data_IF_721557121638
#
_entry.id   IF_721557121638
#
_cell.length_a   1.000
_cell.length_b   1.000
_cell.length_c   1.000
_cell.angle_alpha   90.00
_cell.angle_beta   90.00
_cell.angle_gamma   90.00
#
_symmetry.space_group_name_H-M   'P 1'
#
loop_
_entity.id
_entity.type
_entity.pdbx_description
1 polymer ?
#
# COMPACT_ATOMS: atom_id res chain seq x y z
N UNK A 1 -7.74 -30.56 20.13
CA UNK A 1 -6.85 -30.02 18.76
C UNK A 1 -6.93 -31.03 17.81
N UNK A 2 -6.87 -29.94 16.52
CA UNK A 2 -6.89 -31.25 15.22
C UNK A 2 -5.82 -31.96 15.01
N UNK A 3 -5.98 -33.25 14.27
CA UNK A 3 -5.16 -34.46 14.47
C UNK A 3 -5.28 -34.48 13.09
N UNK A 4 -3.97 -34.88 12.42
CA UNK A 4 -3.94 -35.83 11.02
C UNK A 4 -3.74 -36.97 11.29
N UNK A 5 -4.46 -37.90 10.94
CA UNK A 5 -5.07 -39.64 10.99
C UNK A 5 -4.12 -40.29 9.78
N UNK A 6 -3.10 -39.17 8.57
CA UNK A 6 -2.34 -39.96 7.92
C UNK A 6 -0.78 -39.46 8.74
N UNK A 7 -0.99 -38.56 9.60
CA UNK A 7 0.80 -37.87 10.25
C UNK A 7 0.32 -38.33 11.58
N UNK A 8 0.11 -39.30 12.57
CA UNK A 8 -0.48 -39.20 13.69
C UNK A 8 0.57 -38.53 14.56
N UNK A 9 1.52 -38.49 14.76
CA UNK A 9 2.78 -37.34 15.11
C UNK A 9 2.56 -35.68 15.07
N UNK A 10 2.13 -35.07 13.84
CA UNK A 10 1.72 -33.84 13.31
C UNK A 10 0.49 -33.69 14.57
N UNK A 11 0.53 -32.33 15.42
CA UNK A 11 -0.99 -31.92 15.91
C UNK A 11 -0.51 -30.34 15.47
N UNK A 12 -2.07 -30.25 14.65
CA UNK A 12 -2.48 -28.49 14.55
C UNK A 12 -2.39 -27.67 15.66
N UNK A 13 -1.83 -26.57 15.70
CA UNK A 13 -1.87 -25.18 16.55
C UNK A 13 -3.73 -24.72 16.40
N UNK A 14 -3.99 -24.28 17.17
CA UNK A 14 -5.11 -23.58 16.83
C UNK A 14 -5.10 -22.82 15.79
N UNK A 15 -4.23 -21.73 15.29
CA UNK A 15 -4.01 -21.24 13.99
C UNK A 15 -3.96 -21.84 12.43
N UNK A 16 -3.46 -22.84 13.32
CA UNK A 16 -2.79 -23.85 11.75
C UNK A 16 -4.01 -24.43 11.36
N UNK A 17 -6.02 -24.14 11.96
CA UNK A 17 -6.85 -24.95 11.79
C UNK A 17 -8.05 -23.53 11.50
N UNK A 18 -8.68 -24.17 10.42
CA UNK A 18 -9.70 -23.12 10.08
C UNK A 18 -10.56 -22.77 11.12
N UNK A 19 -11.16 -21.67 11.88
CA UNK A 19 -12.05 -21.53 12.89
C UNK A 19 -13.25 -21.87 13.22
N UNK A 20 -13.56 -22.36 14.03
CA UNK A 20 -14.99 -23.38 14.24
C UNK A 20 -14.67 -24.50 13.40
N UNK A 21 -13.47 -24.88 12.87
CA UNK A 21 -13.81 -26.53 12.42
C UNK A 21 -13.26 -27.14 13.10
N UNK A 22 -13.29 -28.26 13.23
CA UNK A 22 -13.03 -29.71 14.03
C UNK A 22 -12.31 -29.63 15.79
N UNK A 23 -13.47 -28.26 16.54
CA UNK A 23 -13.32 -28.27 17.89
C UNK A 23 -12.34 -27.23 18.08
N UNK A 24 -12.20 -26.61 17.46
CA UNK A 24 -11.40 -25.17 17.56
C UNK A 24 -12.35 -23.85 18.12
N UNK A 25 -11.96 -23.20 18.51
CA UNK A 25 -12.61 -22.02 19.02
C UNK A 25 -13.68 -21.13 18.06
N UNK A 26 -14.56 -20.95 17.90
CA UNK A 26 -15.20 -20.15 16.86
C UNK A 26 -14.39 -18.21 17.08
N UNK A 27 -14.21 -17.88 15.73
CA UNK A 27 -13.44 -17.19 15.81
C UNK A 27 -14.31 -15.92 16.22
N UNK A 28 -13.35 -15.33 17.61
CA UNK A 28 -13.56 -13.77 18.05
C UNK A 28 -13.16 -12.85 16.94
N UNK A 29 -13.08 -11.75 17.07
CA UNK A 29 -12.92 -10.92 16.25
C UNK A 29 -11.32 -10.57 16.71
N UNK A 30 -10.67 -11.38 17.02
CA UNK A 30 -8.85 -11.20 16.56
C UNK A 30 -8.97 -12.17 15.57
N UNK A 31 -8.03 -12.06 14.65
CA UNK A 31 -7.54 -12.77 13.26
C UNK A 31 -6.60 -13.82 14.11
N UNK A 32 -6.39 -14.92 13.32
CA UNK A 32 -5.05 -16.22 13.89
C UNK A 32 -3.80 -16.03 13.56
N UNK A 33 -2.99 -15.90 14.94
CA UNK A 33 -1.54 -15.57 14.50
C UNK A 33 -0.82 -16.54 14.73
N UNK A 34 0.08 -16.93 13.50
CA UNK A 34 1.38 -17.58 13.86
C UNK A 34 1.93 -17.22 14.80
N UNK A 35 3.48 -17.78 15.13
CA UNK A 35 4.94 -17.27 15.76
C UNK A 35 4.52 -16.02 15.43
N UNK A 36 4.56 -14.97 16.53
CA UNK A 36 5.03 -13.42 16.16
C UNK A 36 6.01 -13.00 15.60
N UNK A 37 6.06 -12.20 14.29
CA UNK A 37 7.21 -11.58 13.61
C UNK A 37 7.44 -10.36 14.62
N UNK A 38 9.08 -10.84 14.51
CA UNK A 38 9.82 -10.15 15.89
C UNK A 38 9.59 -8.41 15.89
N UNK A 39 8.67 -8.31 15.10
CA UNK A 39 8.90 -7.00 15.17
C UNK A 39 7.70 -6.16 16.20
N UNK A 40 8.28 -5.23 17.34
CA UNK A 40 6.97 -5.11 18.05
C UNK A 40 7.17 -3.21 17.84
N UNK A 41 5.73 -2.59 18.57
CA UNK A 41 5.56 -0.81 18.13
C UNK A 41 5.37 -0.37 19.80
N UNK A 42 5.77 0.50 19.55
CA UNK A 42 5.54 1.20 20.98
C UNK A 42 5.18 2.78 20.33
N UNK A 43 4.26 4.07 21.19
CA UNK A 43 4.06 4.90 20.69
C UNK A 43 5.56 6.25 20.20
N UNK A 44 6.80 5.69 20.88
CA UNK A 44 7.94 6.23 20.33
C UNK A 44 8.58 5.98 18.68
N UNK A 45 7.94 4.61 18.45
CA UNK A 45 8.50 3.90 17.14
C UNK A 45 7.82 4.97 15.74
N UNK A 46 9.21 5.61 15.17
CA UNK A 46 9.09 6.00 14.51
C UNK A 46 8.38 5.35 13.28
N UNK A 47 6.80 5.33 12.84
CA UNK A 47 5.96 5.20 11.60
C UNK A 47 5.68 6.09 10.42
N UNK A 48 6.50 5.07 9.11
CA UNK A 48 5.88 5.81 8.44
C UNK A 48 5.10 4.87 7.54
N UNK A 49 4.52 5.61 6.43
CA UNK A 49 3.31 5.16 5.57
C UNK A 49 3.24 5.61 4.17
N UNK A 50 3.41 4.83 2.93
CA UNK A 50 2.94 5.40 2.00
C UNK A 50 2.27 4.18 0.73
N UNK A 51 1.27 4.10 -0.02
CA UNK A 51 0.44 3.14 -0.87
C UNK A 51 -1.04 4.05 -0.85
N UNK A 52 -1.72 2.75 -1.29
CA UNK A 52 -3.14 3.15 -1.79
C UNK A 52 -4.39 4.08 -0.93
N UNK A 53 -5.25 4.40 -1.60
CA UNK A 53 -6.71 5.04 -0.59
C UNK A 53 -6.26 4.31 1.05
N UNK A 54 -6.20 2.96 1.20
CA UNK A 54 -5.93 2.51 3.06
C UNK A 54 -4.88 2.72 3.76
N UNK A 55 -4.22 3.56 3.06
CA UNK A 55 -2.96 3.85 3.39
C UNK A 55 -3.11 5.39 4.66
N UNK A 56 -4.26 6.17 3.94
CA UNK A 56 -5.03 7.26 4.61
C UNK A 56 -5.14 6.83 6.23
N UNK A 57 -6.30 5.51 6.18
CA UNK A 57 -6.70 4.99 7.00
C UNK A 57 -5.70 4.45 8.55
N UNK A 58 -5.02 4.11 7.69
CA UNK A 58 -3.58 3.54 8.73
C UNK A 58 -3.32 4.53 9.52
N UNK A 59 -2.97 5.66 8.55
CA UNK A 59 -2.44 6.93 9.08
C UNK A 59 -2.60 7.35 10.21
N UNK A 60 -4.78 7.52 9.53
CA UNK A 60 -5.33 8.12 11.00
C UNK A 60 -5.46 7.38 12.26
N UNK A 61 -5.77 6.40 11.99
CA UNK A 61 -5.45 5.64 12.69
C UNK A 61 -4.52 6.18 13.49
N UNK A 62 -3.01 5.27 12.95
CA UNK A 62 -2.01 6.07 14.24
C UNK A 62 -1.53 6.79 15.19
N UNK A 63 -2.18 8.06 14.24
CA UNK A 63 -2.12 9.18 14.43
C UNK A 63 -2.84 9.61 15.84
N UNK A 64 -4.25 8.71 15.60
CA UNK A 64 -5.30 9.05 16.89
C UNK A 64 -4.98 8.22 17.84
N UNK A 65 -3.87 6.95 17.73
CA UNK A 65 -3.67 6.21 18.75
C UNK A 65 -2.40 6.66 19.50
N UNK A 66 -2.37 8.24 18.89
CA UNK A 66 -0.86 8.73 19.45
C UNK A 66 0.58 8.52 19.21
N UNK A 67 0.72 7.32 18.10
CA UNK A 67 1.98 6.76 17.49
C UNK A 67 2.49 7.86 16.94
N UNK A 68 4.15 7.48 17.16
CA UNK A 68 5.10 8.67 16.22
C UNK A 68 4.72 8.27 14.88
N UNK A 69 3.95 9.19 13.99
CA UNK A 69 3.77 8.76 12.75
C UNK A 69 4.75 10.06 12.05
N UNK A 70 5.33 9.72 11.51
CA UNK A 70 6.09 10.11 10.86
C UNK A 70 5.90 11.32 9.47
N UNK A 71 5.36 12.32 9.32
CA UNK A 71 4.65 13.22 8.49
C UNK A 71 5.82 14.56 8.41
N UNK A 72 5.75 14.80 7.23
CA UNK A 72 5.71 15.67 6.42
C UNK A 72 5.27 16.35 5.63
N UNK A 73 5.79 17.63 5.45
CA UNK A 73 4.60 18.32 4.39
C UNK A 73 3.20 18.25 4.81
N UNK A 74 3.07 18.63 5.80
CA UNK A 74 1.55 18.44 6.68
C UNK A 74 0.50 19.23 6.34
N UNK A 75 1.02 20.69 5.35
CA UNK A 75 0.26 21.44 5.29
C UNK A 75 0.17 21.55 3.49
N UNK A 76 0.66 20.33 2.61
CA UNK A 76 0.52 19.82 1.47
C UNK A 76 -0.64 19.34 1.39
N UNK A 77 -2.03 19.19 0.16
CA UNK A 77 -2.85 18.27 0.38
C UNK A 77 -2.23 17.01 -0.51
N UNK A 78 -1.34 16.41 -1.08
CA UNK A 78 -0.75 15.22 -1.42
C UNK A 78 -0.28 14.59 0.06
N UNK A 79 0.20 15.42 1.03
CA UNK A 79 0.42 14.56 2.07
C UNK A 79 -0.41 13.58 2.61
N UNK A 80 -2.03 14.08 2.67
CA UNK A 80 -3.14 13.37 3.28
C UNK A 80 -3.08 11.91 3.43
N UNK A 81 -2.38 11.51 2.75
CA UNK A 81 -2.58 9.52 2.60
C UNK A 81 -1.04 8.92 2.72
N UNK A 82 0.01 9.83 2.98
CA UNK A 82 1.01 9.07 3.41
C UNK A 82 2.06 10.50 4.36
N UNK A 83 3.21 9.37 4.42
CA UNK A 83 4.22 10.56 4.99
C UNK A 83 5.03 11.46 4.79
N UNK A 84 4.76 12.07 3.39
CA UNK A 84 5.15 12.98 2.90
C UNK A 84 4.48 13.35 1.66
N UNK A 85 4.09 14.52 0.73
CA UNK A 85 3.64 14.87 -0.28
C UNK A 85 3.48 14.16 -1.04
N UNK A 86 3.73 12.45 -1.29
CA UNK A 86 3.61 11.50 -2.37
C UNK A 86 2.27 11.17 -2.87
N UNK A 87 1.16 11.70 -2.28
CA UNK A 87 -0.16 11.48 -3.01
C UNK A 87 -0.56 9.67 -2.19
N UNK A 88 -1.52 9.39 -3.20
CA UNK A 88 -1.93 7.83 -2.97
C UNK A 88 -0.79 7.69 -4.04
N UNK A 89 -0.43 6.31 -3.50
CA UNK A 89 0.51 5.40 -4.42
C UNK A 89 -0.26 3.93 -4.82
N UNK A 90 -0.70 4.00 -6.33
CA UNK A 90 -1.83 2.59 -5.77
C UNK A 90 -1.04 1.20 -6.66
N UNK A 91 0.42 1.57 -6.97
CA UNK A 91 0.88 0.19 -7.64
C UNK A 91 2.55 0.73 -7.03
N UNK A 92 3.28 -0.64 -7.23
CA UNK A 92 4.46 -0.88 -6.58
C UNK A 92 5.21 -0.33 -7.32
N UNK A 93 4.90 0.17 -8.94
CA UNK A 93 6.16 0.79 -9.47
C UNK A 93 6.12 2.76 -8.78
N UNK A 94 5.10 3.09 -9.28
CA UNK A 94 4.68 4.61 -8.06
C UNK A 94 5.53 4.14 -6.95
N UNK A 95 5.46 3.77 -6.07
CA UNK A 95 6.01 3.53 -4.75
C UNK A 95 7.71 2.99 -5.35
N UNK A 96 8.44 2.20 -5.82
CA UNK A 96 10.01 2.21 -6.15
C UNK A 96 10.06 3.75 -6.93
N UNK A 97 9.26 4.05 -7.42
CA UNK A 97 10.08 5.46 -8.14
C UNK A 97 9.89 6.27 -7.15
N UNK A 98 9.12 6.58 -6.09
CA UNK A 98 9.38 7.43 -4.88
C UNK A 98 10.63 6.72 -4.20
N UNK A 99 11.52 5.83 -4.15
CA UNK A 99 12.86 5.67 -3.18
C UNK A 99 13.57 6.30 -4.28
N UNK A 100 13.71 6.22 -6.04
CA UNK A 100 14.41 6.33 -6.78
C UNK A 100 14.74 7.53 -7.17
N UNK A 101 13.45 7.66 -6.85
CA UNK A 101 13.58 10.30 -7.27
C UNK A 101 14.75 10.34 -5.86
N UNK A 102 14.08 10.03 -4.62
CA UNK A 102 15.05 10.49 -3.48
C UNK A 102 16.19 10.29 -3.31
N UNK A 103 16.40 9.01 -3.31
CA UNK A 103 17.90 8.47 -3.08
C UNK A 103 18.41 8.68 -4.40
N UNK A 104 18.06 8.46 -5.65
CA UNK A 104 18.94 8.37 -6.12
C UNK A 104 18.58 9.82 -7.52
N UNK A 105 19.34 9.38 -8.60
CA UNK A 105 18.79 10.48 -9.88
C UNK A 105 17.97 9.97 -10.73
N UNK A 106 16.75 9.19 -10.41
CA UNK A 106 15.82 8.89 -11.54
C UNK A 106 15.31 10.10 -12.11
N UNK A 107 15.65 9.96 -13.62
CA UNK A 107 14.87 11.29 -14.57
C UNK A 107 14.31 10.81 -15.86
N UNK A 108 12.78 10.59 -15.47
CA UNK A 108 11.45 9.90 -16.14
C UNK A 108 12.07 10.66 -17.56
N UNK A 109 11.81 10.54 -18.79
CA UNK A 109 11.55 11.18 -20.16
C UNK A 109 10.79 12.39 -20.21
N UNK A 110 9.58 12.11 -18.88
CA UNK A 110 8.80 13.59 -19.21
C UNK A 110 7.98 13.30 -17.28
N UNK A 111 9.17 14.54 -16.98
CA UNK A 111 8.84 14.48 -15.28
C UNK A 111 7.88 15.82 -15.50
N UNK A 112 6.83 16.52 -16.23
CA UNK A 112 6.03 17.28 -15.79
C UNK A 112 4.99 17.55 -17.61
N UNK A 113 4.09 17.15 -17.13
CA UNK A 113 2.63 17.57 -18.03
C UNK A 113 2.64 19.47 -17.95
N UNK A 114 2.32 19.68 -19.52
CA UNK A 114 1.60 20.96 -19.23
C UNK A 114 0.14 20.49 -19.91
N UNK A 115 -0.95 21.32 -18.92
CA UNK A 115 -2.23 21.18 -19.27
C UNK A 115 -2.27 21.82 -20.11
N UNK A 116 -3.11 20.99 -21.27
CA UNK A 116 -3.20 22.02 -23.02
C UNK A 116 -4.20 23.32 -22.56
N UNK A 117 -5.43 23.23 -22.13
CA UNK A 117 -6.28 24.52 -21.45
C UNK A 117 -6.31 25.38 -20.42
N UNK A 118 -4.92 24.94 -19.54
CA UNK A 118 -4.86 25.45 -18.46
C UNK A 118 -3.47 26.75 -18.53
N UNK A 119 -2.33 25.48 -19.12
CA UNK A 119 -1.01 25.80 -19.53
C UNK A 119 -0.36 25.70 -18.10
N UNK A 120 -0.99 25.27 -16.97
CA UNK A 120 -0.58 24.90 -15.82
C UNK A 120 0.41 23.61 -15.38
N UNK A 121 1.36 23.71 -14.92
CA UNK A 121 2.11 22.52 -14.69
C UNK A 121 1.94 21.52 -13.91
N UNK A 122 1.99 19.94 -13.88
CA UNK A 122 1.36 18.64 -13.37
C UNK A 122 2.27 17.95 -13.09
N UNK A 123 2.46 17.32 -12.02
CA UNK A 123 3.27 16.37 -11.81
C UNK A 123 2.57 14.78 -11.97
N UNK A 124 2.84 14.20 -12.68
CA UNK A 124 2.31 13.04 -12.96
C UNK A 124 2.74 11.69 -12.21
N UNK A 125 3.62 12.07 -11.69
CA UNK A 125 3.96 10.74 -10.32
C UNK A 125 3.17 11.08 -9.04
N UNK A 126 3.22 12.50 -8.64
CA UNK A 126 2.19 13.18 -7.83
C UNK A 126 0.99 14.05 -7.89
N UNK A 127 -0.07 12.66 -7.60
CA UNK A 127 -1.32 13.17 -8.36
C UNK A 127 -2.06 14.63 -7.48
N UNK A 128 -2.61 15.54 -8.21
CA UNK A 128 -3.33 16.81 -7.52
C UNK A 128 -1.69 17.77 -7.30
N UNK A 129 -1.34 17.17 -7.35
CA UNK A 129 0.02 18.70 -7.25
C UNK A 129 -0.07 19.13 -9.05
N UNK A 130 0.08 20.58 -8.87
CA UNK A 130 -0.22 21.64 -10.05
C UNK A 130 1.04 23.62 -9.86
N UNK A 131 1.04 23.10 -10.94
CA UNK A 131 2.02 24.22 -10.56
C UNK A 131 1.93 25.50 -11.61
N UNK A 132 2.15 26.93 -11.13
CA UNK A 132 1.95 28.13 -11.65
C UNK A 132 3.08 28.04 -12.96
N UNK A 133 4.36 27.64 -12.67
CA UNK A 133 5.37 27.25 -14.16
C UNK A 133 6.27 26.37 -13.44
N UNK A 134 7.13 25.72 -14.90
CA UNK A 134 8.20 24.63 -14.75
C UNK A 134 9.24 24.91 -13.55
N UNK A 135 9.31 26.22 -13.53
CA UNK A 135 10.69 26.92 -12.32
C UNK A 135 10.06 26.59 -10.94
N UNK A 136 9.10 27.34 -10.50
CA UNK A 136 7.91 26.12 -9.17
C UNK A 136 7.37 24.50 -8.93
N UNK A 137 7.80 24.25 -10.18
CA UNK A 137 7.45 22.69 -10.10
C UNK A 137 8.86 21.99 -9.33
N UNK A 138 9.85 22.45 -10.23
CA UNK A 138 11.39 21.76 -10.15
C UNK A 138 11.73 22.57 -8.90
N UNK A 139 11.63 23.60 -7.97
CA UNK A 139 11.74 24.24 -6.72
C UNK A 139 10.80 23.59 -5.98
N UNK A 140 9.90 23.26 -6.07
CA UNK A 140 8.81 22.22 -4.92
C UNK A 140 9.37 21.05 -4.79
N UNK A 141 10.00 20.67 -6.09
CA UNK A 141 10.03 18.85 -6.20
C UNK A 141 11.93 18.95 -5.65
N UNK A 142 12.69 19.78 -5.82
CA UNK A 142 13.59 19.89 -4.74
C UNK A 142 13.61 19.71 -3.30
N UNK A 143 12.71 20.30 -2.73
CA UNK A 143 12.09 20.35 -1.34
C UNK A 143 11.46 19.20 -1.11
N UNK A 144 10.20 18.55 -2.01
CA UNK A 144 9.42 17.66 -1.70
C UNK A 144 10.87 16.42 -1.37
N UNK A 145 11.98 16.51 -2.35
CA UNK A 145 13.20 15.00 -2.09
C UNK A 145 13.71 15.46 -0.75
N UNK A 146 13.92 16.09 -0.30
CA UNK A 146 14.59 16.36 1.15
C UNK A 146 13.25 16.37 2.20
N UNK A 147 12.03 16.48 2.37
CA UNK A 147 10.99 16.22 3.06
C UNK A 147 10.81 14.74 2.69
N UNK A 148 10.68 13.68 1.65
CA UNK A 148 10.99 12.28 1.18
C UNK A 148 11.90 11.26 1.48
N UNK A 149 13.04 12.20 1.84
CA UNK A 149 14.43 11.72 2.04
C UNK A 149 14.39 11.17 3.41
N UNK A 150 13.50 12.92 4.33
CA UNK A 150 13.56 12.66 5.98
C UNK A 150 12.54 11.35 6.53
N UNK A 151 11.10 11.31 5.81
CA UNK A 151 10.70 10.28 6.12
C UNK A 151 10.99 8.87 5.94
N UNK A 152 12.22 9.42 5.05
CA UNK A 152 12.19 7.40 4.39
C UNK A 152 13.56 7.08 5.74
N UNK A 153 14.39 8.01 6.03
CA UNK A 153 15.22 7.77 7.06
C UNK A 153 14.94 8.18 8.24
N UNK A 154 14.18 8.35 8.40
CA UNK A 154 13.79 8.50 10.20
C UNK A 154 12.66 7.23 10.57
N UNK A 155 12.11 6.54 9.82
CA UNK A 155 11.24 5.50 9.62
C UNK A 155 11.84 4.27 10.48
N UNK A 156 11.58 3.89 11.18
CA UNK A 156 11.91 2.58 12.13
C UNK A 156 10.79 1.08 11.44
N UNK A 157 9.63 2.01 11.30
CA UNK A 157 8.55 0.93 10.42
C UNK A 157 8.40 1.55 8.67
N UNK A 158 8.72 1.16 8.14
CA UNK A 158 7.90 1.53 6.72
C UNK A 158 6.51 0.70 6.12
N UNK A 159 4.99 1.29 6.19
CA UNK A 159 4.32 0.57 6.25
C UNK A 159 3.84 1.03 4.23
N UNK A 160 4.19 -0.38 3.95
CA UNK A 160 3.59 -0.42 2.33
C UNK A 160 2.20 -1.03 2.26
N UNK A 161 1.28 -0.27 1.09
CA UNK A 161 -0.12 -0.73 1.29
C UNK A 161 -0.50 -0.90 0.00
N UNK A 162 -0.28 -1.65 -0.88
CA UNK A 162 -0.44 -2.74 -1.96
C UNK A 162 -2.21 -2.10 -2.76
N UNK A 163 -1.99 -1.44 -3.23
CA UNK A 163 -3.41 -0.98 -4.05
C UNK A 163 -3.91 -2.02 -5.19
N UNK A 164 -3.32 -1.68 -6.54
CA UNK A 164 -3.40 -2.02 -7.78
C UNK A 164 -2.73 -2.93 -8.66
N UNK A 165 -3.10 -3.39 -9.73
CA UNK A 165 -1.86 -3.93 -10.43
C UNK A 165 -2.15 -3.07 -11.92
N UNK A 166 -2.97 -2.51 -12.16
CA UNK A 166 -3.47 -1.92 -13.57
C UNK A 166 -2.40 -0.18 -13.47
N UNK A 167 -1.80 -0.12 -14.42
CA UNK A 167 -0.70 0.61 -14.38
C UNK A 167 -0.69 1.17 -16.10
N UNK A 168 -0.63 2.91 -15.73
CA UNK A 168 -0.14 3.43 -17.31
C UNK A 168 1.69 3.64 -17.03
N UNK A 169 2.11 3.12 -18.14
CA UNK A 169 3.51 2.72 -18.47
C UNK A 169 4.19 3.78 -19.52
N UNK A 170 4.38 4.68 -19.56
CA UNK A 170 5.40 5.21 -20.79
C UNK A 170 6.17 4.74 -21.43
N UNK A 171 5.34 4.54 -22.89
CA UNK A 171 6.10 3.56 -23.87
C UNK A 171 7.84 4.01 -23.78
N UNK A 172 8.52 5.29 -23.69
CA UNK A 172 9.95 5.68 -24.06
C UNK A 172 11.04 4.87 -23.35
N UNK A 173 10.37 5.40 -21.84
CA UNK A 173 11.37 4.71 -20.63
C UNK A 173 10.66 4.39 -19.34
N UNK A 174 9.67 3.66 -20.00
CA UNK A 174 9.17 2.63 -18.66
C UNK A 174 8.80 2.89 -17.52
N UNK A 175 8.79 4.49 -17.45
CA UNK A 175 8.48 5.35 -15.94
C UNK A 175 6.80 5.19 -15.77
N UNK A 176 6.32 4.34 -14.49
CA UNK A 176 4.84 4.58 -14.54
C UNK A 176 4.11 6.18 -13.32
N UNK A 177 3.44 6.68 -14.52
CA UNK A 177 2.40 7.44 -13.56
C UNK A 177 1.40 7.07 -12.63
N UNK A 178 1.16 7.96 -11.62
CA UNK A 178 -0.05 7.35 -10.62
C UNK A 178 -1.34 7.70 -11.05
N UNK A 179 -1.83 7.01 -11.71
CA UNK A 179 -3.39 7.05 -12.24
C UNK A 179 -4.76 5.69 -11.86
N UNK A 180 -5.15 5.95 -11.10
CA UNK A 180 -5.89 5.04 -10.81
C UNK A 180 -7.44 5.45 -12.35
N UNK A 181 -7.85 3.83 -12.24
CA UNK A 181 -9.19 3.89 -13.37
C UNK A 181 -10.26 4.85 -12.74
N UNK A 182 -10.65 6.16 -13.66
CA UNK A 182 -11.85 6.18 -13.62
C UNK A 182 -11.52 8.08 -13.63
N UNK A 183 -13.41 8.53 -13.78
CA UNK A 183 -13.66 9.72 -14.00
C UNK A 183 -12.90 10.88 -13.28
N UNK A 184 -12.50 10.63 -12.15
CA UNK A 184 -11.94 11.81 -11.12
C UNK A 184 -10.51 12.15 -11.74
N UNK A 185 -9.72 11.98 -13.26
CA UNK A 185 -9.07 12.06 -13.28
C UNK A 185 -8.84 13.54 -14.42
N UNK A 186 -8.62 14.32 -13.94
CA UNK A 186 -8.55 15.68 -14.60
C UNK A 186 -6.55 15.26 -15.62
N UNK A 187 -6.55 14.84 -16.62
CA UNK A 187 -5.01 14.54 -16.44
C UNK A 187 -4.28 15.93 -17.22
N UNK A 188 -3.64 16.25 -17.20
CA UNK A 188 -2.93 17.43 -17.91
C UNK A 188 -1.62 17.02 -19.07
N UNK A 189 -1.71 15.93 -19.78
CA UNK A 189 -0.32 15.31 -20.11
C UNK A 189 -1.33 14.52 -21.49
N UNK A 190 -0.46 14.37 -22.37
CA UNK A 190 -0.78 13.44 -23.59
C UNK A 190 -0.97 11.87 -23.07
N UNK A 191 -2.23 10.99 -23.05
CA UNK A 191 -2.36 9.73 -22.91
C UNK A 191 -1.81 9.28 -23.76
N UNK A 192 -1.82 9.51 -25.25
CA UNK A 192 -0.88 9.22 -26.22
C UNK A 192 0.54 8.27 -25.87
N UNK A 193 1.38 8.89 -25.15
CA UNK A 193 2.61 8.35 -24.58
C UNK A 193 2.62 7.55 -24.09
N UNK A 194 1.70 7.36 -23.07
CA UNK A 194 1.57 5.91 -22.13
C UNK A 194 0.42 4.53 -22.77
N UNK A 195 0.70 3.89 -21.92
CA UNK A 195 -0.53 1.84 -22.49
C UNK A 195 -0.68 1.76 -21.47
N UNK A 196 -2.10 1.53 -21.16
CA UNK A 196 -2.53 0.25 -20.41
C UNK A 196 -1.59 -0.50 -20.01
N UNK A 197 -1.28 -1.27 -18.90
CA UNK A 197 -0.86 -2.65 -18.92
C UNK A 197 -1.43 -3.34 -17.56
N UNK A 198 -1.47 -3.90 -17.26
CA UNK A 198 -1.68 -5.33 -16.25
C UNK A 198 -0.29 -5.94 -15.48
N UNK A 199 0.35 -5.39 -14.39
CA UNK A 199 1.75 -5.64 -14.30
C UNK A 199 1.03 -7.25 -13.26
N UNK A 200 2.31 -7.85 -13.58
CA UNK A 200 2.29 -9.27 -12.74
C UNK A 200 3.15 -9.45 -12.04
N UNK A 201 3.01 -10.66 -11.12
CA UNK A 201 3.51 -11.20 -10.07
C UNK A 201 4.69 -10.85 -9.80
N UNK A 202 5.76 -10.66 -11.35
CA UNK A 202 7.44 -10.80 -11.25
C UNK A 202 7.11 -9.64 -11.19
N UNK A 203 6.86 -8.53 -11.56
CA UNK A 203 7.24 -7.29 -11.85
C UNK A 203 6.39 -6.36 -10.55
N UNK A 204 5.98 -7.00 -9.91
CA UNK A 204 5.49 -6.22 -8.31
C UNK A 204 6.61 -6.74 -7.50
N UNK A 205 7.01 -8.17 -7.52
CA UNK A 205 8.23 -9.05 -6.61
C UNK A 205 9.56 -8.07 -6.57
N UNK A 206 9.55 -8.04 -7.76
CA UNK A 206 11.09 -6.81 -8.30
C UNK A 206 10.85 -5.48 -7.96
N UNK A 207 9.42 -4.56 -7.87
CA UNK A 207 9.62 -3.46 -7.60
C UNK A 207 9.51 -3.63 -5.63
N UNK A 208 9.55 -4.68 -5.23
CA UNK A 208 9.15 -4.54 -3.72
C UNK A 208 11.02 -5.13 -3.35
N UNK A 209 11.13 -6.04 -4.01
CA UNK A 209 12.87 -6.47 -3.82
C UNK A 209 13.71 -4.86 -4.04
N UNK A 210 13.40 -4.06 -5.30
CA UNK A 210 14.58 -2.62 -5.55
C UNK A 210 14.28 -1.71 -4.52
N UNK A 211 12.80 -1.90 -4.11
CA UNK A 211 12.75 -0.70 -2.68
C UNK A 211 13.39 -1.52 -1.64
N UNK A 212 13.29 -2.65 -0.94
CA UNK A 212 14.14 -3.44 -0.06
C UNK A 212 15.15 -2.85 -0.17
N UNK A 213 16.21 -3.08 -1.58
CA UNK A 213 17.62 -2.88 -1.49
C UNK A 213 18.15 -1.43 -1.60
N UNK A 214 17.28 -1.04 -1.66
CA UNK A 214 17.24 0.95 -1.59
C UNK A 214 17.19 1.21 0.06
N UNK A 215 16.11 1.00 0.48
CA UNK A 215 16.09 0.94 2.35
C UNK A 215 17.13 0.78 2.85
N UNK A 216 17.71 -0.97 2.09
CA UNK A 216 18.62 -1.60 2.87
C UNK A 216 19.95 -0.42 2.82
N UNK A 217 20.36 0.58 1.87
CA UNK A 217 21.56 1.02 1.72
C UNK A 217 21.69 2.54 2.59
N UNK A 218 20.15 2.56 2.78
CA UNK A 218 19.78 3.94 3.51
C UNK A 218 19.32 4.01 4.80
N UNK A 219 18.62 3.06 4.98
CA UNK A 219 18.21 2.85 6.43
C UNK A 219 18.03 1.32 6.94
N UNK A 220 19.24 0.61 6.63
CA UNK A 220 19.00 -0.50 7.39
C UNK A 220 17.79 -1.44 8.34
N UNK A 221 18.39 -0.50 9.07
CA UNK A 221 17.46 -0.81 10.39
C UNK A 221 15.56 -0.51 10.47
N UNK A 222 15.13 -0.11 9.08
CA UNK A 222 14.12 0.27 9.42
C UNK A 222 13.41 -1.49 8.81
N UNK A 223 12.32 -1.41 9.71
CA UNK A 223 11.46 -2.73 9.35
C UNK A 223 10.17 -2.46 7.91
N UNK A 224 10.21 -3.07 6.94
CA UNK A 224 9.03 -3.14 6.48
C UNK A 224 7.44 -3.72 6.69
N UNK A 225 6.29 -3.14 6.48
CA UNK A 225 5.03 -4.16 7.34
C UNK A 225 4.65 -3.72 5.28
N UNK A 226 4.33 -5.18 4.59
CA UNK A 226 3.46 -4.98 3.52
C UNK A 226 1.98 -5.50 3.52
N UNK A 227 1.01 -4.41 3.12
CA UNK A 227 -0.33 -5.16 2.91
C UNK A 227 -0.56 -4.81 2.00
N UNK A 228 -2.03 -5.73 1.56
CA UNK A 228 -2.88 -5.54 0.48
C UNK A 228 -3.57 -4.99 0.98
N UNK A 229 -3.91 -3.62 -0.10
CA UNK A 229 -5.11 -2.73 0.56
C UNK A 229 -7.01 -3.45 0.04
N UNK A 230 -7.74 -3.44 1.44
CA UNK A 230 -8.86 -4.19 1.16
C UNK A 230 -9.79 -3.52 -0.03
N UNK A 231 -9.34 -1.78 -0.53
CA UNK A 231 -10.31 -1.39 -1.40
C UNK A 231 -10.39 -2.00 -2.77
N UNK A 232 -11.27 -2.40 -3.54
CA UNK A 232 -11.06 -3.10 -4.79
C UNK A 232 -11.47 -1.81 -5.65
N UNK A 233 -11.24 -2.32 -6.99
CA UNK A 233 -11.28 -1.24 -8.02
C UNK A 233 -12.67 -0.77 -8.16
N UNK A 234 -12.95 0.49 -8.56
CA UNK A 234 -14.11 1.38 -8.93
C UNK A 234 -14.42 1.17 -9.99
N UNK A 235 -13.22 0.74 -11.50
CA UNK A 235 -13.71 0.74 -12.36
C UNK A 235 -11.64 0.28 -13.10
N UNK A 236 -12.41 -0.73 -14.13
CA UNK A 236 -11.18 -1.36 -14.69
C UNK A 236 -10.91 -1.03 -16.37
N UNK A 237 -9.93 -0.90 -16.70
CA UNK A 237 -9.70 -0.34 -18.05
C UNK A 237 -9.10 -1.36 -18.89
N UNK A 238 -9.41 -2.95 -18.15
CA UNK A 238 -9.41 -4.44 -19.09
C UNK A 238 -10.65 -4.70 -20.30
N UNK A 239 -10.32 -4.58 -21.11
CA UNK A 239 -11.35 -5.06 -21.95
C UNK A 239 -11.51 -6.85 -22.02
N UNK A 240 -10.96 -7.34 -21.23
CA UNK A 240 -10.81 -8.99 -20.91
C UNK A 240 -11.33 -9.37 -19.88
N UNK A 241 -11.88 -8.41 -18.36
CA UNK A 241 -12.32 -9.07 -17.40
C UNK A 241 -13.57 -7.83 -17.30
N UNK A 242 -14.08 -8.34 -16.04
CA UNK A 242 -15.15 -7.70 -15.69
C UNK A 242 -14.40 -6.89 -14.46
N UNK A 243 -14.94 -5.79 -13.47
CA UNK A 243 -14.37 -4.98 -12.41
C UNK A 243 -14.22 -6.26 -11.48
N UNK A 244 -15.08 -7.25 -11.05
CA UNK A 244 -15.11 -7.50 -9.68
C UNK A 244 -13.80 -8.68 -10.12
N UNK A 245 -13.78 -9.28 -11.17
CA UNK A 245 -12.57 -10.62 -11.79
C UNK A 245 -11.09 -9.71 -11.96
N UNK A 246 -11.40 -8.56 -12.21
CA UNK A 246 -10.20 -7.69 -12.72
C UNK A 246 -9.62 -7.32 -10.83
N UNK A 247 -10.34 -6.94 -10.40
CA UNK A 247 -10.05 -6.54 -8.58
C UNK A 247 -9.42 -7.99 -7.93
N UNK A 248 -10.09 -9.22 -8.41
CA UNK A 248 -9.72 -10.18 -7.68
C UNK A 248 -8.23 -10.72 -8.58
N UNK A 249 -7.90 -10.81 -9.37
CA UNK A 249 -6.83 -10.50 -10.31
C UNK A 249 -5.84 -9.86 -9.41
N UNK A 250 -6.06 -8.87 -9.12
CA UNK A 250 -5.56 -7.81 -8.74
C UNK A 250 -4.69 -7.66 -7.43
N UNK A 251 -6.08 -8.35 -6.83
CA UNK A 251 -5.47 -9.00 -5.12
C UNK A 251 -4.83 -9.78 -5.09
N UNK A 252 -5.39 -10.92 -5.65
CA UNK A 252 -4.23 -12.00 -5.68
C UNK A 252 -3.30 -12.07 -6.11
N UNK A 253 -2.87 -11.36 -6.98
CA UNK A 253 -1.45 -10.94 -7.64
C UNK A 253 -0.74 -10.84 -6.81
N UNK A 254 -0.51 -9.26 -6.41
CA UNK A 254 -0.40 -8.32 -5.17
C UNK A 254 -0.14 -9.13 -4.20
N UNK A 255 -0.69 -10.20 -3.44
CA UNK A 255 -1.10 -10.97 -2.19
C UNK A 255 0.33 -11.77 -2.73
N UNK A 256 0.19 -12.93 -3.58
CA UNK A 256 1.12 -13.45 -3.89
C UNK A 256 3.06 -13.36 -3.78
N UNK A 257 2.83 -11.59 -4.40
CA UNK A 257 4.02 -11.28 -4.32
C UNK A 257 4.25 -10.81 -2.96
N UNK A 258 3.69 -10.31 -2.17
CA UNK A 258 3.91 -9.69 -0.36
C UNK A 258 4.03 -10.81 -0.06
N UNK A 259 3.47 -12.11 0.16
CA UNK A 259 3.94 -13.56 0.84
C UNK A 259 5.45 -14.09 0.20
N UNK A 260 6.25 -13.89 -1.19
CA UNK A 260 7.59 -14.36 -1.08
C UNK A 260 8.20 -13.20 -0.99
N UNK A 261 8.24 -11.49 -1.05
CA UNK A 261 8.68 -10.96 -0.68
C UNK A 261 8.93 -10.62 0.97
N UNK A 262 7.77 -11.13 2.11
CA UNK A 262 8.25 -11.31 3.16
C UNK A 262 8.81 -12.77 4.16
N UNK A 263 8.39 -13.68 2.96
CA UNK A 263 9.37 -14.88 3.52
C UNK A 263 11.04 -14.67 3.17
N UNK A 264 11.17 -13.70 2.33
CA UNK A 264 12.75 -13.99 1.69
C UNK A 264 12.98 -13.06 2.36
N UNK A 265 12.59 -11.56 2.98
CA UNK A 265 13.30 -10.89 3.82
C UNK A 265 13.04 -10.93 5.88
N UNK A 266 14.23 -11.19 6.50
CA UNK A 266 13.76 -11.35 7.75
C UNK A 266 13.30 -9.76 8.67
N UNK A 267 13.27 -8.74 7.83
CA UNK A 267 13.20 -7.21 8.07
C UNK A 267 11.43 -7.25 7.71
N UNK A 268 11.10 -8.29 7.15
CA UNK A 268 9.69 -7.73 5.92
C UNK A 268 8.74 -8.79 6.91
N UNK A 269 7.61 -7.75 7.12
CA UNK A 269 6.11 -8.58 7.40
C UNK A 269 5.36 -8.52 6.63
N UNK A 270 4.12 -9.47 6.66
CA UNK A 270 3.27 -9.39 6.05
C UNK A 270 1.99 -8.85 6.85
N UNK A 271 1.34 -7.76 6.49
CA UNK A 271 -0.04 -7.54 7.56
C UNK A 271 -1.19 -7.77 6.79
N UNK A 272 -2.44 -8.93 7.18
CA UNK A 272 -3.78 -9.56 6.45
C UNK A 272 -4.52 -8.60 6.20
N UNK A 273 -4.68 -7.30 6.04
CA UNK A 273 -5.95 -6.45 5.92
C UNK A 273 -7.13 -6.61 5.22
N UNK A 274 -6.45 -7.25 3.99
CA UNK A 274 -7.27 -7.75 2.84
C UNK A 274 -8.13 -8.85 2.94
N UNK A 275 -7.54 -9.58 3.82
CA UNK A 275 -8.17 -10.72 4.13
C UNK A 275 -8.57 -10.64 6.09
N UNK A 276 -8.50 -9.63 6.62
CA UNK A 276 -9.55 -9.38 7.58
C UNK A 276 -10.72 -8.87 7.11
N UNK A 277 -10.81 -8.12 6.38
CA UNK A 277 -12.07 -7.72 5.17
C UNK A 277 -12.83 -8.90 4.60
N UNK A 278 -12.16 -9.47 3.50
CA UNK A 278 -12.76 -10.10 2.26
C UNK A 278 -13.17 -11.96 3.21
N UNK A 279 -12.19 -12.13 4.09
CA UNK A 279 -12.51 -13.25 4.54
C UNK A 279 -13.15 -13.46 6.47
N UNK A 280 -12.45 -12.58 7.16
CA UNK A 280 -12.81 -12.45 8.21
C UNK A 280 -13.94 -11.82 8.71
N UNK A 281 -14.68 -10.37 7.82
CA UNK A 281 -15.51 -10.24 8.22
C UNK A 281 -16.93 -10.98 7.89
N UNK A 282 -16.76 -11.61 6.61
CA UNK A 282 -17.84 -12.56 6.21
C UNK A 282 -17.80 -13.41 7.58
N UNK A 283 -16.73 -14.15 7.54
CA UNK A 283 -16.90 -15.27 8.96
C UNK A 283 -17.57 -14.90 9.86
N UNK A 284 -17.09 -13.75 10.89
CA UNK A 284 -18.18 -12.87 11.39
C UNK A 284 -19.96 -12.36 11.05
N UNK A 285 -20.31 -12.58 9.56
CA UNK A 285 -21.51 -12.46 9.44
C UNK A 285 -21.72 -10.83 9.37
N UNK A 286 -20.45 -10.27 8.93
CA UNK A 286 -20.21 -8.81 8.95
C UNK A 286 -20.05 -8.00 7.83
N UNK A 287 -20.79 -6.89 7.22
CA UNK A 287 -20.02 -6.42 5.80
C UNK A 287 -19.33 -5.47 6.07
N UNK A 288 -18.15 -5.67 5.16
CA UNK A 288 -16.76 -5.55 5.16
C UNK A 288 -16.83 -4.01 4.47
N UNK A 289 -17.51 -4.01 3.27
CA UNK A 289 -17.52 -2.85 2.33
C UNK A 289 -18.81 -1.46 3.17
N UNK A 290 -18.70 -0.44 2.37
CA UNK A 290 -20.05 0.63 2.65
C UNK A 290 -20.69 0.39 2.17
N UNK A 291 -21.96 1.16 1.99
CA UNK A 291 -23.09 1.14 0.76
C UNK A 291 -23.16 2.61 0.13
N UNK A 292 -23.71 1.86 -1.14
CA UNK A 292 -23.84 3.36 -1.75
C UNK A 292 -23.07 3.65 -3.26
N UNK A 293 -22.56 4.44 -3.52
CA UNK A 293 -21.60 5.06 -4.58
C UNK A 293 -20.18 4.48 -4.23
N UNK A 294 -19.96 4.44 -3.35
CA UNK A 294 -18.43 4.03 -2.57
C UNK A 294 -18.15 2.67 -1.82
N UNK A 295 -19.26 1.60 -2.45
CA UNK A 295 -19.35 0.07 -2.01
C UNK A 295 -18.07 -0.64 -2.17
N UNK A 296 -17.17 -0.08 -2.75
CA UNK A 296 -15.84 -0.67 -3.04
C UNK A 296 -14.51 -0.63 -2.10
N UNK A 297 -15.02 1.02 -1.30
CA UNK A 297 -14.30 0.82 -0.04
C UNK A 297 -14.65 0.35 1.25
N UNK A 298 -13.79 -0.37 2.03
CA UNK A 298 -13.76 -0.51 3.30
C UNK A 298 -14.74 0.19 4.28
N UNK A 299 -15.79 0.09 5.13
CA UNK A 299 -16.33 0.49 6.12
C UNK A 299 -15.54 0.34 7.41
N UNK A 300 -16.34 1.77 8.23
CA UNK A 300 -15.56 2.82 9.36
C UNK A 300 -15.19 1.64 10.05
N UNK A 301 -15.97 0.47 10.60
CA UNK A 301 -16.44 -0.77 11.64
C UNK A 301 -15.21 -1.99 10.85
N UNK A 302 -15.05 -1.90 9.99
CA UNK A 302 -13.89 -2.88 8.91
C UNK A 302 -12.34 -2.52 9.07
N UNK A 303 -12.68 -0.85 9.14
CA UNK A 303 -11.34 -0.18 9.65
C UNK A 303 -10.85 -0.61 10.80
N UNK A 304 -11.66 -0.26 11.63
CA UNK A 304 -11.50 -0.68 13.21
C UNK A 304 -11.29 -1.88 13.06
N UNK A 305 -11.50 -2.99 12.95
CA UNK A 305 -11.31 -4.32 13.25
C UNK A 305 -9.96 -4.46 12.56
N UNK A 306 -9.68 -4.05 11.34
CA UNK A 306 -8.18 -3.85 10.79
C UNK A 306 -7.07 -3.61 11.52
N UNK A 307 -7.50 -2.53 12.30
CA UNK A 307 -6.54 -1.89 13.04
C UNK A 307 -6.16 -2.24 14.61
N UNK A 308 -7.32 -2.72 14.89
CA UNK A 308 -7.33 -3.47 15.89
C UNK A 308 -6.10 -4.92 16.23
N UNK A 309 -6.53 -5.52 14.65
CA UNK A 309 -5.58 -6.67 14.56
C UNK A 309 -4.41 -6.38 14.12
N UNK A 310 -4.32 -4.99 14.09
CA UNK A 310 -2.82 -4.38 13.55
C UNK A 310 -1.76 -4.14 14.99
N UNK A 311 -2.59 -3.51 16.10
CA UNK A 311 -2.23 -3.38 17.36
C UNK A 311 -1.90 -4.59 18.46
N UNK A 312 -3.14 -5.63 18.14
CA UNK A 312 -3.07 -7.11 18.69
C UNK A 312 -1.36 -7.56 17.76
N UNK A 313 -1.16 -7.80 17.00
CA UNK A 313 -0.28 -8.39 15.98
C UNK A 313 1.30 -7.24 16.35
N UNK A 314 0.75 -6.26 16.38
CA UNK A 314 2.52 -5.79 16.69
C UNK A 314 2.70 -4.75 18.36
N UNK A 315 1.24 -3.90 18.69
CA UNK A 315 1.85 -3.62 20.06
C UNK A 315 2.33 -4.06 20.87
N UNK A 316 3.09 -3.05 21.56
CA UNK A 316 3.77 -3.91 22.89
C UNK A 316 2.19 -4.28 23.49
N UNK A 317 2.20 -5.66 24.32
CA UNK A 317 1.25 -5.98 25.22
C UNK A 317 1.46 -4.91 26.34
N UNK A 318 0.30 -4.15 26.85
CA UNK A 318 -0.11 -3.84 27.65
C UNK A 318 0.08 -4.39 29.09
#
# INVERSE_FOLDING_TARGET
MARSDVHPGHEFADWQVWPGAYGTPSLAEAYPQGPRPGLVLDQHTPIASMGSCFAREIKQVLQARGYNYVAEETHHPAARHASAAWERLYNTFSMRQVLEYTFGDWQPGLRWWRVPDSGTVQDPYRRVVLYGSLEQAEADFALHRQHSRRALTRARVLILTLGLTEIWQDRADGAVICLPAGPYVTQGGDMGRYQFRVSRYQENLDNLEGIQQIMALHNPACHLVVTVSPVHLWATFRGDADVISASCNSKSTLRAAADEFASRHANVSYFPAYEIATILCPLLGRPAYTSGRENFHVNQATVELIMDNFFAMYGQGS
#
